data_IF_626417847609
#
_entry.id   IF_626417847609
#
_cell.length_a   1.000
_cell.length_b   1.000
_cell.length_c   1.000
_cell.angle_alpha   90.00
_cell.angle_beta   90.00
_cell.angle_gamma   90.00
#
_symmetry.space_group_name_H-M   'P 1'
#
loop_
_entity.id
_entity.type
_entity.pdbx_description
1 polymer ?
#
# COMPACT_ATOMS: atom_id res chain seq x y z
N UNK A 1 -10.45 26.67 31.45
CA UNK A 1 -10.31 25.14 31.71
C UNK A 1 -10.76 24.24 30.68
N UNK A 2 -12.13 24.02 30.51
CA UNK A 2 -12.71 23.53 29.67
C UNK A 2 -12.41 23.27 27.85
N UNK A 3 -12.19 24.40 27.19
CA UNK A 3 -11.68 24.60 26.09
C UNK A 3 -9.95 23.81 25.85
N UNK A 4 -9.31 24.22 26.90
CA UNK A 4 -7.71 23.46 26.70
C UNK A 4 -8.05 21.90 26.67
N UNK A 5 -8.79 21.27 27.46
CA UNK A 5 -9.43 19.93 28.14
C UNK A 5 -9.86 19.40 26.33
N UNK A 6 -10.78 20.21 25.72
CA UNK A 6 -11.68 19.75 24.75
C UNK A 6 -10.36 19.78 23.36
N UNK A 7 -9.31 21.07 23.23
CA UNK A 7 -8.52 20.88 22.34
C UNK A 7 -7.27 19.35 22.78
N UNK A 8 -6.86 19.34 23.78
CA UNK A 8 -6.01 18.16 24.52
C UNK A 8 -6.80 16.96 24.05
N UNK A 9 -8.06 16.65 23.96
CA UNK A 9 -8.28 15.18 24.09
C UNK A 9 -8.74 14.94 22.35
N UNK A 10 -9.09 16.03 21.70
CA UNK A 10 -9.18 16.00 20.17
C UNK A 10 -7.97 15.59 19.62
N UNK A 11 -7.03 16.43 20.53
CA UNK A 11 -5.28 16.22 20.13
C UNK A 11 -4.89 14.89 19.48
N UNK A 12 -5.45 14.02 20.73
CA UNK A 12 -4.74 12.86 21.15
C UNK A 12 -5.79 11.57 20.45
N UNK A 13 -7.20 12.29 20.19
CA UNK A 13 -7.92 11.43 19.25
C UNK A 13 -7.64 11.12 18.22
N UNK A 14 -7.01 12.38 17.65
CA UNK A 14 -6.55 12.34 16.05
C UNK A 14 -5.07 11.85 16.24
N UNK A 15 -4.26 12.00 16.85
CA UNK A 15 -2.58 11.07 17.00
C UNK A 15 -2.99 9.89 16.98
N UNK A 16 -3.68 9.54 17.77
CA UNK A 16 -3.76 8.16 18.00
C UNK A 16 -4.23 7.49 16.57
N UNK A 17 -5.62 7.46 16.65
CA UNK A 17 -5.67 7.33 15.07
C UNK A 17 -4.97 7.42 13.84
N UNK A 18 -3.93 8.50 13.70
CA UNK A 18 -2.71 8.55 12.75
C UNK A 18 -1.97 7.69 12.26
N UNK A 19 -1.44 7.41 14.22
CA UNK A 19 -0.46 6.26 14.59
C UNK A 19 -1.17 4.46 14.55
N UNK A 20 -2.17 4.18 14.08
CA UNK A 20 -3.18 2.98 13.96
C UNK A 20 -2.49 2.36 12.55
N UNK A 21 -2.35 2.51 11.42
CA UNK A 21 -1.13 2.20 10.50
C UNK A 21 0.19 1.67 11.39
N UNK A 22 0.55 2.37 11.63
CA UNK A 22 1.87 2.15 12.03
C UNK A 22 2.24 0.97 12.84
N UNK A 23 1.07 1.24 13.74
CA UNK A 23 0.45 -0.05 15.11
C UNK A 23 0.90 -1.33 14.56
N UNK A 24 -0.52 -1.43 13.26
CA UNK A 24 -0.68 -2.42 12.73
C UNK A 24 0.19 -2.62 11.67
N UNK A 25 1.60 -2.38 11.25
CA UNK A 25 2.64 -2.78 10.76
C UNK A 25 3.76 -2.93 11.65
N UNK A 26 3.54 -2.70 12.62
CA UNK A 26 5.12 -3.13 14.07
C UNK A 26 4.24 -4.22 14.05
N UNK A 27 2.58 -4.35 14.35
CA UNK A 27 2.39 -5.81 14.34
C UNK A 27 2.33 -7.20 13.86
N UNK A 28 1.93 -6.51 12.72
CA UNK A 28 2.15 -7.61 11.55
C UNK A 28 3.58 -8.44 11.24
N UNK A 29 4.38 -7.22 11.52
CA UNK A 29 6.12 -7.10 11.14
C UNK A 29 6.69 -8.18 12.46
N UNK A 30 5.91 -8.48 13.77
CA UNK A 30 6.66 -9.17 15.02
C UNK A 30 5.63 -10.53 14.81
N UNK A 31 4.60 -10.63 14.06
CA UNK A 31 3.93 -11.91 13.74
C UNK A 31 4.85 -12.68 12.77
N UNK A 32 4.84 -13.76 13.18
CA UNK A 32 5.40 -14.96 12.74
C UNK A 32 4.61 -15.63 11.02
N UNK A 33 3.54 -15.25 10.65
CA UNK A 33 2.91 -15.51 9.73
C UNK A 33 2.00 -13.89 9.47
N UNK A 34 2.51 -12.95 9.66
CA UNK A 34 2.47 -11.75 9.04
C UNK A 34 2.21 -11.09 7.92
N UNK A 35 1.48 -10.27 7.32
CA UNK A 35 1.72 -9.54 6.26
C UNK A 35 1.25 -8.37 6.16
N UNK A 36 2.59 -7.74 6.65
CA UNK A 36 2.64 -6.34 6.95
C UNK A 36 2.02 -5.28 5.75
N UNK A 37 2.13 -5.96 4.29
CA UNK A 37 1.91 -5.21 2.83
C UNK A 37 0.70 -5.79 2.20
N UNK A 38 0.19 -7.14 2.77
CA UNK A 38 -0.95 -7.74 2.22
C UNK A 38 -0.76 -8.10 0.21
N UNK A 39 -1.37 -7.77 0.00
CA UNK A 39 -1.41 -7.97 -1.66
C UNK A 39 -0.95 -6.24 -2.09
N UNK A 40 -0.82 -5.57 -1.41
CA UNK A 40 0.44 -4.32 -1.86
C UNK A 40 2.03 -4.93 -2.07
N UNK A 41 2.13 -5.94 -2.47
CA UNK A 41 2.73 -6.49 -3.32
C UNK A 41 2.33 -5.63 -4.71
N UNK A 42 3.70 -5.13 -5.51
CA UNK A 42 3.65 -4.36 -6.63
C UNK A 42 2.79 -5.45 -7.71
N UNK A 43 1.77 -4.95 -8.01
CA UNK A 43 1.17 -6.15 -9.11
C UNK A 43 2.25 -6.99 -9.98
N UNK A 44 2.25 -7.70 -10.34
CA UNK A 44 3.64 -8.30 -11.17
C UNK A 44 2.97 -8.16 -12.62
N UNK A 45 3.40 -6.85 -12.35
CA UNK A 45 2.95 -6.25 -13.56
C UNK A 45 4.54 -5.66 -14.34
N UNK A 46 5.45 -6.48 -14.28
CA UNK A 46 5.59 -5.98 -15.57
C UNK A 46 4.71 -5.41 -16.47
N UNK A 47 4.58 -4.18 -16.52
CA UNK A 47 3.45 -3.45 -17.78
C UNK A 47 3.51 -4.35 -18.85
N UNK A 48 2.36 -5.07 -19.09
CA UNK A 48 1.72 -6.07 -20.44
C UNK A 48 1.40 -4.77 -20.39
N UNK A 49 2.19 -3.73 -21.11
CA UNK A 49 1.50 -2.56 -21.86
C UNK A 49 1.30 -3.23 -23.02
N UNK A 50 -0.22 -2.68 -23.75
CA UNK A 50 -0.47 -2.92 -25.06
C UNK A 50 0.39 -2.54 -26.37
N UNK A 51 1.35 -2.11 -25.74
CA UNK A 51 2.76 -1.62 -26.47
C UNK A 51 3.20 -2.90 -26.61
N UNK A 52 3.99 -3.92 -25.58
CA UNK A 52 4.57 -4.86 -25.66
C UNK A 52 4.03 -5.91 -26.43
N UNK A 53 2.46 -6.25 -26.39
CA UNK A 53 1.59 -6.75 -26.74
C UNK A 53 1.52 -6.96 -27.78
N UNK A 54 1.52 -5.44 -28.95
CA UNK A 54 1.57 -5.02 -30.42
C UNK A 54 2.73 -5.42 -30.99
N UNK A 55 4.14 -5.27 -30.53
CA UNK A 55 5.37 -5.17 -30.72
C UNK A 55 5.37 -6.59 -30.98
N UNK A 56 5.36 -7.27 -29.88
CA UNK A 56 5.33 -9.01 -30.12
C UNK A 56 4.75 -9.90 -31.58
N UNK A 57 2.92 -9.21 -31.35
CA UNK A 57 2.96 -9.59 -32.73
C UNK A 57 3.34 -9.28 -34.13
N UNK A 58 4.13 -7.83 -33.90
CA UNK A 58 4.14 -7.65 -35.30
C UNK A 58 5.59 -8.54 -35.50
N UNK A 59 6.27 -8.61 -34.58
CA UNK A 59 7.50 -9.71 -34.73
C UNK A 59 6.95 -11.15 -35.15
N UNK A 60 6.22 -11.61 -34.54
CA UNK A 60 5.74 -12.76 -34.89
C UNK A 60 5.23 -12.78 -36.34
N UNK A 61 4.44 -11.30 -37.09
CA UNK A 61 4.17 -11.30 -38.54
C UNK A 61 5.51 -10.88 -39.41
N UNK A 62 6.34 -10.76 -39.04
CA UNK A 62 8.03 -10.59 -39.61
C UNK A 62 8.53 -11.21 -39.64
N UNK A 63 8.68 -12.39 -38.76
CA UNK A 63 9.22 -13.70 -38.94
C UNK A 63 8.56 -14.97 -40.27
N UNK A 64 7.40 -14.59 -39.69
CA UNK A 64 6.78 -15.47 -41.11
C UNK A 64 7.26 -14.59 -42.68
#
# INVERSE_FOLDING_TARGET
MGTVIEISFFMFLIASIAFAPLGYFIYNYTKKDGDPFGDFEHPDTHAHSVIDDFAEKVKEKLVH
#
